data_IF_867547632663
#
_entry.id   IF_867547632663
#
_cell.length_a   1.000
_cell.length_b   1.000
_cell.length_c   1.000
_cell.angle_alpha   90.00
_cell.angle_beta   90.00
_cell.angle_gamma   90.00
#
_symmetry.space_group_name_H-M   'P 1'
#
loop_
_entity.id
_entity.type
_entity.pdbx_description
1 polymer ?
#
# COMPACT_ATOMS: atom_id res chain seq x y z
N UNK A 1 4.20 55.23 -59.93
CA UNK A 1 5.71 54.23 -59.68
C UNK A 1 4.95 54.60 -58.01
N UNK A 2 5.00 53.31 -57.50
CA UNK A 2 4.40 52.90 -55.81
C UNK A 2 5.33 53.57 -55.21
N UNK A 3 5.75 53.96 -54.22
CA UNK A 3 7.03 53.68 -53.46
C UNK A 3 6.98 52.55 -52.59
N UNK A 4 8.26 52.18 -52.31
CA UNK A 4 8.40 50.84 -51.56
C UNK A 4 8.53 51.31 -50.25
N UNK A 5 8.04 50.12 -49.24
CA UNK A 5 7.47 50.44 -47.85
C UNK A 5 9.32 50.91 -47.00
N UNK A 6 9.33 51.35 -46.42
CA UNK A 6 10.40 51.38 -45.86
C UNK A 6 10.53 50.08 -44.43
N UNK A 7 11.49 49.48 -44.92
CA UNK A 7 11.91 48.10 -43.24
C UNK A 7 12.74 48.46 -42.44
N UNK A 8 12.79 48.59 -41.24
CA UNK A 8 13.09 48.47 -39.44
C UNK A 8 13.54 47.14 -39.66
N UNK A 9 14.83 47.31 -39.24
CA UNK A 9 15.64 45.89 -38.67
C UNK A 9 15.82 46.33 -37.19
N UNK A 10 15.24 44.96 -36.23
CA UNK A 10 15.45 45.03 -35.07
C UNK A 10 16.56 44.70 -34.07
N UNK A 11 17.52 44.09 -35.55
CA UNK A 11 18.38 43.82 -34.79
C UNK A 11 18.85 42.26 -34.24
N UNK A 12 17.40 41.62 -34.14
CA UNK A 12 17.20 40.34 -34.00
C UNK A 12 16.48 39.14 -35.02
N UNK A 13 17.16 39.78 -36.32
CA UNK A 13 16.82 38.63 -37.07
C UNK A 13 15.35 38.89 -37.97
N UNK A 14 14.57 39.77 -37.79
CA UNK A 14 13.11 39.82 -38.28
C UNK A 14 12.79 41.11 -38.68
N UNK A 15 12.25 41.07 -39.74
CA UNK A 15 12.00 42.85 -40.53
C UNK A 15 10.52 43.06 -40.11
N UNK A 16 10.47 43.98 -39.81
CA UNK A 16 9.25 44.34 -39.08
C UNK A 16 8.13 45.35 -40.13
N UNK A 17 6.85 45.37 -40.79
CA UNK A 17 6.47 46.23 -41.52
C UNK A 17 5.70 47.27 -40.51
N UNK A 18 5.94 48.55 -40.54
CA UNK A 18 5.68 49.40 -39.86
C UNK A 18 3.75 49.93 -40.58
N UNK A 19 3.10 49.26 -40.43
CA UNK A 19 1.72 49.05 -40.53
C UNK A 19 1.25 50.16 -39.10
N UNK A 20 0.56 51.31 -39.40
CA UNK A 20 -0.02 52.19 -38.59
C UNK A 20 -0.44 51.20 -37.44
N UNK A 21 -0.44 51.39 -35.62
CA UNK A 21 -0.59 51.34 -34.80
C UNK A 21 -2.58 50.74 -34.63
N UNK A 22 -2.46 49.33 -34.80
CA UNK A 22 -3.66 49.14 -34.52
C UNK A 22 -3.54 48.10 -33.08
N UNK A 23 -4.39 49.20 -32.16
CA UNK A 23 -4.35 48.83 -30.98
C UNK A 23 -5.30 47.29 -30.62
N UNK A 24 -4.30 46.00 -30.82
CA UNK A 24 -4.67 44.81 -30.59
C UNK A 24 -5.35 44.99 -29.16
N UNK A 25 -6.42 45.16 -28.74
CA UNK A 25 -7.19 44.96 -27.35
C UNK A 25 -6.91 43.64 -26.99
N UNK A 26 -6.20 43.62 -26.33
CA UNK A 26 -5.52 42.28 -25.37
C UNK A 26 -6.90 41.35 -24.69
N UNK A 27 -7.23 40.70 -25.47
CA UNK A 27 -8.71 40.37 -25.15
C UNK A 27 -8.59 39.50 -23.55
N UNK A 28 -9.14 39.79 -22.97
CA UNK A 28 -8.69 38.68 -21.37
C UNK A 28 -8.71 37.48 -21.11
N UNK A 29 -8.14 37.24 -21.84
CA UNK A 29 -8.37 35.28 -21.89
C UNK A 29 -8.44 35.08 -20.56
N UNK A 30 -9.91 34.88 -20.06
CA UNK A 30 -10.66 34.39 -19.03
C UNK A 30 -10.03 32.72 -19.54
N UNK A 31 -9.02 32.26 -18.65
CA UNK A 31 -8.34 31.01 -18.56
C UNK A 31 -9.82 30.22 -17.39
N UNK A 32 -10.82 29.78 -17.99
CA UNK A 32 -11.72 28.85 -17.61
C UNK A 32 -10.62 27.98 -15.93
N UNK A 33 -11.45 27.47 -14.96
CA UNK A 33 -10.36 27.06 -14.35
C UNK A 33 -10.06 25.69 -14.34
N UNK A 34 -9.21 25.01 -14.23
CA UNK A 34 -9.39 23.23 -14.75
C UNK A 34 -10.26 22.91 -14.34
N UNK A 35 -10.58 21.33 -14.63
CA UNK A 35 -11.75 21.14 -13.77
C UNK A 35 -11.24 20.41 -12.57
N UNK A 36 -11.74 21.12 -11.45
CA UNK A 36 -11.42 20.43 -10.20
C UNK A 36 -12.03 18.47 -9.97
N UNK A 37 -10.44 17.97 -9.99
CA UNK A 37 -10.55 16.76 -9.78
C UNK A 37 -10.89 16.71 -7.97
N UNK A 38 -11.99 16.42 -8.05
CA UNK A 38 -12.87 15.71 -7.10
C UNK A 38 -11.49 14.73 -6.49
N UNK A 39 -10.43 15.03 -5.83
CA UNK A 39 -9.49 14.50 -5.15
C UNK A 39 -10.38 13.86 -3.65
N UNK A 40 -10.62 12.01 -3.98
CA UNK A 40 -11.27 11.49 -3.02
C UNK A 40 -10.81 11.70 -1.39
N UNK A 41 -10.84 13.00 -0.71
CA UNK A 41 -10.42 12.85 0.78
C UNK A 41 -10.98 11.84 2.07
N UNK A 42 -9.79 10.97 1.81
CA UNK A 42 -10.23 10.18 2.79
C UNK A 42 -10.13 10.46 4.47
N UNK A 43 -11.10 9.94 5.41
CA UNK A 43 -10.59 11.06 7.18
C UNK A 43 -10.19 9.62 7.59
N UNK A 44 -9.14 9.99 8.72
CA UNK A 44 -8.23 9.46 8.93
C UNK A 44 -9.13 8.57 10.46
N UNK A 45 -9.66 7.57 10.63
CA UNK A 45 -9.83 6.27 11.44
C UNK A 45 -9.61 6.69 13.09
N UNK A 46 -8.09 7.14 12.71
CA UNK A 46 -7.82 7.44 14.38
C UNK A 46 -7.28 8.96 14.86
N UNK A 47 -7.27 10.24 14.20
CA UNK A 47 -7.23 11.37 14.74
C UNK A 47 -8.32 12.30 13.66
N UNK A 48 -9.35 11.84 13.13
CA UNK A 48 -10.57 12.39 12.37
C UNK A 48 -10.26 13.34 10.90
N UNK A 49 -8.66 13.94 10.86
CA UNK A 49 -8.11 14.56 9.97
C UNK A 49 -8.36 13.75 8.36
N UNK A 50 -8.62 14.78 7.41
CA UNK A 50 -8.81 14.46 6.26
C UNK A 50 -7.33 14.25 5.58
N UNK A 51 -7.29 13.59 4.65
CA UNK A 51 -5.51 13.18 4.13
C UNK A 51 -6.52 12.47 2.78
N UNK A 52 -5.13 12.81 1.69
CA UNK A 52 -5.43 12.09 0.26
C UNK A 52 -4.68 11.63 0.03
N UNK A 53 -3.65 11.02 0.50
CA UNK A 53 -2.87 9.54 0.62
C UNK A 53 -2.30 9.21 1.46
N UNK A 54 -2.12 7.96 1.99
CA UNK A 54 -0.81 7.64 3.00
C UNK A 54 -0.59 6.07 2.79
N UNK A 55 0.35 5.70 3.55
CA UNK A 55 0.79 4.32 3.28
C UNK A 55 -0.05 3.18 3.59
N UNK A 56 -0.55 3.55 4.78
CA UNK A 56 -2.03 2.25 5.10
C UNK A 56 -3.13 2.27 3.89
N UNK A 57 -3.23 3.19 3.82
CA UNK A 57 -5.04 3.76 2.63
C UNK A 57 -4.38 3.07 1.08
N UNK A 58 -3.06 3.68 0.88
CA UNK A 58 -2.45 2.64 -0.60
C UNK A 58 -2.12 1.37 -0.93
N UNK A 59 -1.72 0.68 0.06
CA UNK A 59 -1.33 -0.60 -0.11
C UNK A 59 -2.47 -1.90 0.90
N UNK A 60 -3.17 -1.31 1.85
CA UNK A 60 -3.88 -1.84 2.79
C UNK A 60 -5.58 -1.61 2.59
N UNK A 61 -5.72 -0.53 2.19
CA UNK A 61 -7.16 0.08 2.09
C UNK A 61 -7.57 0.41 3.54
N UNK A 62 -6.78 0.95 4.47
CA UNK A 62 -7.15 1.51 6.07
C UNK A 62 -6.76 2.70 5.80
N UNK A 63 -7.80 3.51 6.18
CA UNK A 63 -7.93 4.99 6.25
C UNK A 63 -7.31 5.53 7.41
N UNK A 64 -5.90 5.45 7.42
CA UNK A 64 -5.09 6.15 8.75
C UNK A 64 -3.96 6.78 8.02
N UNK A 65 -3.82 8.14 8.50
CA UNK A 65 -2.99 8.87 7.82
C UNK A 65 -1.78 8.30 8.12
N UNK A 66 -0.22 8.80 7.52
CA UNK A 66 0.95 8.23 7.97
C UNK A 66 1.27 9.63 9.29
N UNK A 67 0.86 10.36 9.91
CA UNK A 67 1.09 10.70 11.43
C UNK A 67 1.02 9.31 12.70
N UNK A 68 -0.68 9.22 12.24
CA UNK A 68 -0.97 8.04 12.84
C UNK A 68 -0.54 6.97 12.84
N UNK A 69 0.12 6.33 11.90
CA UNK A 69 0.98 4.97 11.88
C UNK A 69 2.04 4.45 12.86
N UNK A 70 1.29 3.84 13.33
CA UNK A 70 2.20 2.98 14.26
C UNK A 70 2.69 1.58 14.09
N UNK A 71 3.91 1.61 13.49
CA UNK A 71 4.88 0.36 12.65
C UNK A 71 4.98 -0.51 13.45
N UNK A 72 4.95 -0.77 15.16
CA UNK A 72 5.23 -1.61 15.85
C UNK A 72 4.36 -1.75 16.43
N UNK A 73 3.26 -1.30 16.89
CA UNK A 73 2.19 -2.40 17.98
C UNK A 73 1.06 -2.42 16.18
N UNK A 74 0.10 -1.44 16.51
CA UNK A 74 -0.95 -1.75 15.53
C UNK A 74 -1.05 -2.34 14.43
N UNK A 75 0.11 -1.48 13.49
CA UNK A 75 0.24 -1.59 12.24
C UNK A 75 1.50 -2.18 11.83
N UNK A 76 1.84 -2.87 12.37
CA UNK A 76 3.02 -4.13 12.23
C UNK A 76 2.98 -5.10 11.24
N UNK A 77 3.49 -5.24 10.49
CA UNK A 77 3.42 -6.31 9.04
C UNK A 77 3.96 -7.43 9.19
N UNK A 78 3.75 -8.60 9.03
CA UNK A 78 4.14 -9.86 9.37
C UNK A 78 4.03 -11.17 7.63
N UNK A 79 4.97 -11.86 7.97
CA UNK A 79 5.30 -12.78 7.06
C UNK A 79 4.07 -13.66 6.63
N UNK A 80 3.62 -14.01 5.53
CA UNK A 80 2.56 -15.09 5.16
C UNK A 80 3.24 -16.22 6.05
N UNK A 81 4.14 -16.90 5.90
CA UNK A 81 4.50 -17.74 7.17
C UNK A 81 4.72 -17.76 8.37
N UNK A 82 4.42 -16.20 8.96
CA UNK A 82 4.48 -16.34 10.39
C UNK A 82 2.60 -15.95 10.61
N UNK A 83 2.11 -15.51 9.62
CA UNK A 83 0.63 -15.89 9.48
C UNK A 83 0.06 -17.15 10.10
N UNK A 84 0.32 -17.83 8.84
CA UNK A 84 0.28 -19.10 8.58
C UNK A 84 0.19 -19.54 10.04
N UNK A 85 1.84 -19.74 10.78
CA UNK A 85 2.17 -20.73 12.22
C UNK A 85 1.52 -20.00 13.35
N UNK A 86 1.34 -18.55 13.69
CA UNK A 86 0.36 -18.11 14.43
C UNK A 86 -0.84 -17.51 14.76
N UNK A 87 -1.56 -17.60 13.39
CA UNK A 87 -2.81 -17.71 13.56
C UNK A 87 -3.43 -18.88 12.42
N UNK A 88 -2.63 -19.57 12.65
CA UNK A 88 -3.21 -21.14 11.84
C UNK A 88 -3.80 -21.00 11.06
N UNK A 89 -3.28 -20.51 10.04
CA UNK A 89 -4.68 -19.94 8.77
C UNK A 89 -3.77 -20.64 7.82
N UNK A 90 -4.56 -21.25 6.68
CA UNK A 90 -4.51 -21.77 5.42
C UNK A 90 -4.00 -20.88 4.26
N UNK A 91 -4.06 -21.75 3.36
CA UNK A 91 -3.74 -20.75 1.89
C UNK A 91 -4.80 -20.06 1.19
N UNK A 92 -6.23 -21.24 1.48
CA UNK A 92 -7.02 -20.62 1.02
C UNK A 92 -7.77 -19.29 1.91
N UNK A 93 -7.79 -19.18 3.16
CA UNK A 93 -7.86 -18.48 4.01
C UNK A 93 -7.21 -16.96 3.54
N UNK A 94 -5.92 -16.90 3.24
CA UNK A 94 -5.59 -15.56 2.74
C UNK A 94 -5.72 -15.37 1.54
N UNK A 95 -5.94 -15.85 0.50
CA UNK A 95 -5.83 -15.60 -0.81
C UNK A 95 -7.37 -15.63 -1.24
N UNK A 96 -8.11 -16.88 -1.07
CA UNK A 96 -9.22 -17.06 -1.50
C UNK A 96 -10.50 -16.36 -0.86
N UNK A 97 -10.34 -16.01 0.58
CA UNK A 97 -11.72 -15.83 1.01
C UNK A 97 -11.67 -14.07 0.85
N UNK A 98 -13.05 -13.56 0.55
CA UNK A 98 -13.36 -12.23 0.67
C UNK A 98 -13.41 -11.61 1.80
N UNK A 99 -13.01 -10.38 1.88
CA UNK A 99 -12.20 -9.52 1.10
C UNK A 99 -10.55 -10.31 0.81
N UNK A 100 -10.20 -10.31 -0.13
CA UNK A 100 -8.90 -10.99 -0.46
C UNK A 100 -7.84 -9.59 0.21
N UNK A 101 -6.72 -10.66 0.91
CA UNK A 101 -6.33 -9.65 1.94
C UNK A 101 -4.68 -9.08 1.04
N UNK A 102 -4.93 -7.88 0.86
CA UNK A 102 -3.81 -6.86 0.34
C UNK A 102 -2.25 -7.44 1.11
N UNK A 103 -1.13 -7.37 -0.02
CA UNK A 103 -0.40 -7.59 0.84
C UNK A 103 0.89 -6.65 -0.02
N UNK A 104 1.98 -6.55 0.67
CA UNK A 104 3.43 -5.58 0.36
C UNK A 104 5.10 -6.59 -0.17
N UNK A 105 5.31 -6.45 -1.20
CA UNK A 105 6.11 -7.33 -2.17
C UNK A 105 7.66 -6.87 -1.51
N UNK A 106 8.21 -7.74 -0.45
CA UNK A 106 9.48 -6.92 -0.32
C UNK A 106 10.72 -8.36 -0.98
N UNK A 107 12.05 -7.94 -0.50
CA UNK A 107 13.06 -8.30 -0.92
C UNK A 107 13.46 -9.47 0.10
N UNK A 108 13.97 -10.53 -0.02
CA UNK A 108 14.05 -11.66 1.56
C UNK A 108 15.58 -11.18 2.14
N UNK A 109 15.36 -10.52 3.45
CA UNK A 109 16.78 -10.25 4.08
C UNK A 109 17.28 -11.34 4.17
N UNK A 110 17.14 -12.48 4.25
CA UNK A 110 18.50 -13.33 4.49
C UNK A 110 18.80 -13.83 3.46
N UNK A 111 18.32 -14.31 1.90
CA UNK A 111 18.94 -14.00 0.65
C UNK A 111 17.71 -13.14 -0.34
N UNK A 112 18.67 -12.10 -1.31
CA UNK A 112 17.74 -11.33 -2.35
C UNK A 112 17.57 -12.45 -3.69
N UNK A 113 18.37 -13.44 -3.39
CA UNK A 113 18.09 -14.30 -4.68
C UNK A 113 16.98 -15.07 -4.74
N UNK A 114 16.25 -15.46 -3.72
CA UNK A 114 15.00 -16.05 -3.19
C UNK A 114 13.77 -15.06 -3.61
N UNK A 115 13.17 -15.90 -3.83
CA UNK A 115 11.70 -15.52 -3.72
C UNK A 115 10.97 -13.80 -3.42
N UNK A 116 10.23 -12.72 -3.66
CA UNK A 116 10.04 -12.09 -2.83
C UNK A 116 8.90 -12.75 -1.68
N UNK A 117 9.30 -11.77 -0.30
CA UNK A 117 8.42 -11.97 0.80
C UNK A 117 7.49 -11.65 0.78
N UNK A 118 6.00 -11.54 1.13
CA UNK A 118 4.81 -11.27 1.09
C UNK A 118 4.42 -11.00 2.54
N UNK A 119 4.30 -9.66 3.10
CA UNK A 119 4.23 -9.39 4.10
C UNK A 119 2.25 -8.15 4.69
N UNK A 120 1.96 -8.93 5.05
CA UNK A 120 0.45 -8.87 5.56
C UNK A 120 0.09 -7.94 6.56
N UNK A 121 -0.71 -6.82 6.82
CA UNK A 121 -0.79 -5.96 7.73
C UNK A 121 -1.85 -7.17 8.99
N UNK A 122 -0.85 -7.30 10.51
CA UNK A 122 -1.27 -8.27 11.29
C UNK A 122 -2.39 -7.80 11.95
N UNK A 123 -2.80 -6.78 11.60
CA UNK A 123 -4.80 -6.34 11.91
C UNK A 123 -5.55 -6.70 10.87
N UNK A 124 -5.50 -7.34 9.97
CA UNK A 124 -6.14 -7.81 8.95
C UNK A 124 -6.26 -9.31 8.96
N UNK A 125 -5.07 -9.87 9.40
CA UNK A 125 -4.40 -11.01 9.90
C UNK A 125 -5.65 -11.64 11.05
N UNK A 126 -5.59 -10.65 12.41
CA UNK A 126 -6.17 -11.19 13.36
C UNK A 126 -7.88 -11.17 13.51
N UNK A 127 -8.25 -10.44 12.27
CA UNK A 127 -9.62 -10.23 11.90
C UNK A 127 -10.21 -11.46 10.92
N UNK A 128 -9.28 -11.43 9.82
CA UNK A 128 -9.10 -12.90 9.35
C UNK A 128 -9.32 -14.14 10.37
N UNK A 129 -8.04 -14.47 11.16
CA UNK A 129 -8.41 -15.92 12.44
C UNK A 129 -9.67 -15.37 12.76
N UNK A 130 -9.67 -14.82 13.49
CA UNK A 130 -11.27 -14.84 13.89
C UNK A 130 -12.33 -15.19 13.30
N UNK A 131 -12.50 -15.14 11.90
CA UNK A 131 -13.74 -15.41 10.81
C UNK A 131 -13.58 -16.57 10.65
N UNK A 132 -12.08 -17.53 10.52
CA UNK A 132 -11.81 -18.65 10.55
C UNK A 132 -12.35 -19.33 11.71
N UNK A 133 -11.92 -19.48 13.09
CA UNK A 133 -11.47 -19.96 14.17
C UNK A 133 -12.87 -19.49 15.33
N UNK A 134 -13.44 -18.36 15.07
CA UNK A 134 -14.68 -18.05 15.37
C UNK A 134 -14.14 -16.95 16.96
N UNK A 135 -13.79 -17.21 17.92
CA UNK A 135 -13.28 -16.59 18.80
C UNK A 135 -11.32 -17.09 19.13
N UNK A 136 -11.05 -15.70 20.08
CA UNK A 136 -9.39 -16.04 20.07
C UNK A 136 -9.25 -16.92 21.20
N UNK A 137 -10.18 -17.53 22.29
CA UNK A 137 -9.63 -18.56 23.08
C UNK A 137 -9.64 -19.55 22.06
N UNK A 138 -11.18 -20.46 20.74
CA UNK A 138 -10.45 -21.47 20.12
C UNK A 138 -8.97 -21.54 19.55
N UNK A 139 -8.48 -20.24 18.81
CA UNK A 139 -7.38 -20.34 18.14
C UNK A 139 -6.00 -20.73 19.70
N UNK A 140 -6.64 -20.66 20.40
CA UNK A 140 -5.32 -20.85 21.65
C UNK A 140 -4.98 -22.07 22.18
N UNK A 141 -6.70 -23.07 22.38
CA UNK A 141 -6.55 -24.23 21.97
C UNK A 141 -6.55 -25.15 21.12
N UNK A 142 -6.51 -24.48 20.01
CA UNK A 142 -5.59 -25.16 18.52
C UNK A 142 -4.34 -25.12 18.48
N UNK A 143 -4.01 -24.41 19.20
CA UNK A 143 -2.00 -23.78 18.84
C UNK A 143 -1.48 -24.92 20.15
N UNK A 144 -2.10 -24.87 21.36
CA UNK A 144 -1.86 -25.81 22.47
C UNK A 144 -1.92 -27.27 22.11
N UNK A 145 -3.02 -27.76 21.64
CA UNK A 145 -2.87 -29.33 20.89
C UNK A 145 -1.78 -29.74 20.09
N UNK A 146 -1.98 -28.80 18.84
CA UNK A 146 -0.90 -28.75 18.25
C UNK A 146 0.61 -28.69 18.57
N UNK A 147 0.87 -28.02 19.99
CA UNK A 147 2.01 -28.03 20.53
C UNK A 147 2.35 -29.33 21.87
N UNK A 148 1.16 -29.48 21.97
CA UNK A 148 1.32 -31.30 22.93
C UNK A 148 1.46 -32.34 21.89
N UNK A 149 0.69 -32.36 20.49
CA UNK A 149 1.23 -33.12 19.96
C UNK A 149 2.44 -33.42 19.20
N UNK A 150 3.11 -31.98 18.83
CA UNK A 150 4.16 -32.27 18.53
C UNK A 150 5.38 -32.66 19.74
N UNK A 151 5.11 -32.22 20.93
CA UNK A 151 6.01 -33.39 21.90
C UNK A 151 5.42 -34.27 21.75
N UNK A 152 4.28 -35.14 22.24
CA UNK A 152 4.02 -36.01 22.37
C UNK A 152 4.99 -37.03 21.17
N UNK A 153 5.04 -36.44 19.91
CA UNK A 153 6.13 -37.16 18.67
C UNK A 153 7.52 -37.27 19.03
N UNK A 154 8.28 -35.76 19.28
CA UNK A 154 9.08 -35.78 20.11
C UNK A 154 9.31 -36.83 21.11
N UNK A 155 8.76 -36.93 22.11
CA UNK A 155 8.57 -38.14 22.98
C UNK A 155 8.98 -39.39 22.01
N UNK A 156 8.42 -39.69 21.81
CA UNK A 156 8.00 -40.94 20.46
C UNK A 156 9.35 -41.23 20.24
N UNK A 157 9.63 -40.21 19.57
CA UNK A 157 10.70 -40.60 18.67
C UNK A 157 11.90 -40.96 19.11
N UNK A 158 12.16 -40.01 20.60
CA UNK A 158 13.85 -40.31 21.31
C UNK A 158 13.31 -41.54 22.14
N UNK A 159 12.15 -42.00 22.68
CA UNK A 159 12.03 -43.74 23.34
C UNK A 159 12.15 -44.62 22.44
N UNK A 160 11.75 -44.44 20.95
CA UNK A 160 11.92 -45.23 19.96
C UNK A 160 13.58 -45.19 19.57
N UNK A 161 14.30 -44.43 19.98
CA UNK A 161 15.93 -44.10 19.48
C UNK A 161 16.64 -44.64 21.19
N UNK A 162 16.40 -44.75 22.17
CA UNK A 162 16.63 -45.05 23.20
C UNK A 162 16.53 -46.61 23.49
N UNK A 163 15.53 -47.30 23.15
CA UNK A 163 15.16 -48.83 22.80
C UNK A 163 15.42 -49.84 22.18
N UNK A 164 15.84 -48.36 21.06
CA UNK A 164 17.17 -49.09 19.69
C UNK A 164 18.33 -49.25 19.88
N UNK A 165 18.87 -48.79 21.25
CA UNK A 165 20.23 -49.30 21.20
C UNK A 165 20.33 -50.19 22.35
#
# INVERSE_FOLDING_TARGET
MKALPKIVDSGGGFFIEEEAAEEKTVENIVHEPGPVLEFDYLFCEECGKDFMDSYLSNHFDLAVCDACRDSDEKHKLITRTEAKKEYLLKDCDIDQREPVLKYILKKNPHNSHWGDMKLYLKLQIVKRSLEVWGTEEALEEAKEERQDNRDKVKQKKFDKKVKGK
#
